data_IF_185401756620
#
_entry.id   IF_185401756620
#
_cell.length_a   1.000
_cell.length_b   1.000
_cell.length_c   1.000
_cell.angle_alpha   90.00
_cell.angle_beta   90.00
_cell.angle_gamma   90.00
#
_symmetry.space_group_name_H-M   'P 1'
#
loop_
_entity.id
_entity.type
_entity.pdbx_description
1 polymer ?
#
# COMPACT_ATOMS: atom_id res chain seq x y z
N UNK A 1 -17.05 61.81 -34.40
CA UNK A 1 -16.12 60.87 -34.73
C UNK A 1 -16.25 59.88 -33.60
N UNK A 2 -16.97 59.06 -33.82
CA UNK A 2 -16.79 57.68 -32.72
C UNK A 2 -15.67 56.51 -32.47
N UNK A 3 -14.98 57.05 -31.85
CA UNK A 3 -13.72 56.02 -31.61
C UNK A 3 -13.82 54.77 -30.93
N UNK A 4 -14.15 53.81 -32.16
CA UNK A 4 -14.77 52.03 -31.11
C UNK A 4 -13.25 51.53 -30.17
N UNK A 5 -14.16 51.71 -28.99
CA UNK A 5 -12.89 51.06 -28.11
C UNK A 5 -12.92 49.66 -28.80
N UNK A 6 -11.57 48.76 -29.26
CA UNK A 6 -11.65 47.26 -29.54
C UNK A 6 -11.00 46.55 -27.98
N UNK A 7 -12.62 45.85 -27.92
CA UNK A 7 -11.98 44.76 -26.79
C UNK A 7 -11.00 43.75 -27.23
N UNK A 8 -10.19 43.74 -26.57
CA UNK A 8 -9.32 42.33 -26.60
C UNK A 8 -9.86 40.93 -26.42
N UNK A 9 -9.75 39.93 -27.16
CA UNK A 9 -10.44 38.68 -26.43
C UNK A 9 -9.95 37.99 -25.30
N UNK A 10 -10.43 38.33 -24.33
CA UNK A 10 -10.36 37.79 -22.49
C UNK A 10 -9.82 35.75 -23.19
N UNK A 11 -8.46 35.52 -23.30
CA UNK A 11 -8.51 34.36 -23.49
C UNK A 11 -8.96 33.60 -22.65
N UNK A 12 -10.16 32.75 -22.22
CA UNK A 12 -10.18 31.76 -21.48
C UNK A 12 -9.27 30.67 -21.75
N UNK A 13 -7.83 31.49 -20.43
CA UNK A 13 -7.33 30.38 -19.55
C UNK A 13 -8.37 29.13 -18.73
N UNK A 14 -8.58 27.93 -19.82
CA UNK A 14 -9.20 27.06 -19.37
C UNK A 14 -7.51 27.15 -18.23
N UNK A 15 -7.83 26.72 -17.13
CA UNK A 15 -7.01 26.33 -15.61
C UNK A 15 -6.94 24.82 -16.03
N UNK A 16 -6.24 24.56 -16.79
CA UNK A 16 -5.57 23.14 -16.64
C UNK A 16 -4.87 22.84 -15.32
N UNK A 17 -5.93 22.71 -14.24
CA UNK A 17 -5.53 22.97 -12.97
C UNK A 17 -4.07 21.76 -13.05
N UNK A 18 -2.81 22.29 -12.43
CA UNK A 18 -1.84 21.70 -12.84
C UNK A 18 -1.44 21.37 -11.46
N UNK A 19 -1.56 19.84 -11.48
CA UNK A 19 -1.05 19.21 -9.80
C UNK A 19 0.03 19.84 -9.51
N UNK A 20 -0.20 19.44 -8.17
CA UNK A 20 1.00 20.19 -7.71
C UNK A 20 1.89 18.93 -7.36
N UNK A 21 3.25 19.49 -7.68
CA UNK A 21 4.61 18.01 -7.79
C UNK A 21 4.56 16.85 -6.40
N UNK A 22 4.22 17.69 -5.42
CA UNK A 22 3.57 17.22 -4.18
C UNK A 22 2.54 17.27 -3.53
N UNK A 23 2.01 15.83 -2.63
CA UNK A 23 1.15 16.58 -1.86
C UNK A 23 1.05 15.93 -0.41
N UNK A 24 0.34 16.80 0.30
CA UNK A 24 0.47 15.93 2.01
C UNK A 24 -0.63 15.12 2.25
N UNK A 25 -0.37 13.83 2.11
CA UNK A 25 -1.71 13.47 2.35
C UNK A 25 -1.62 12.24 3.65
N UNK A 26 -3.22 12.67 4.42
CA UNK A 26 -3.48 11.87 5.67
C UNK A 26 -3.60 10.74 5.31
N UNK A 27 -3.09 9.85 6.33
CA UNK A 27 -2.89 8.40 6.31
C UNK A 27 -4.08 7.87 6.23
N UNK A 28 -5.46 8.63 7.21
CA UNK A 28 -6.72 8.04 7.37
C UNK A 28 -7.43 7.97 6.12
N UNK A 29 -8.36 7.03 6.08
CA UNK A 29 -9.55 6.93 5.56
C UNK A 29 -11.09 7.52 5.82
N UNK A 30 -11.60 8.94 5.00
CA UNK A 30 -12.73 9.16 5.89
C UNK A 30 -13.34 8.67 4.76
N UNK A 31 -14.54 7.43 6.16
CA UNK A 31 -15.91 7.66 5.70
C UNK A 31 -16.99 7.64 5.46
N UNK A 32 -17.73 8.51 4.19
CA UNK A 32 -18.97 9.27 4.64
C UNK A 32 -20.21 8.68 3.60
N UNK A 33 -21.09 8.02 4.32
CA UNK A 33 -21.76 7.18 3.78
C UNK A 33 -23.06 7.98 2.82
N UNK A 34 -22.96 9.56 3.48
CA UNK A 34 -24.18 10.15 3.10
C UNK A 34 -23.52 10.93 1.99
N UNK A 35 -24.71 11.27 0.82
CA UNK A 35 -24.23 12.42 0.18
C UNK A 35 -24.06 13.88 0.47
N UNK A 36 -24.50 14.01 1.66
CA UNK A 36 -24.30 15.61 2.15
C UNK A 36 -22.84 15.80 2.56
N UNK A 37 -22.22 14.78 3.24
CA UNK A 37 -20.98 14.95 4.01
C UNK A 37 -19.72 14.55 3.15
N UNK A 38 -20.29 13.91 1.66
CA UNK A 38 -19.06 13.35 0.62
C UNK A 38 -18.48 14.40 -0.11
N UNK A 39 -17.12 14.59 -0.47
CA UNK A 39 -17.02 15.64 -1.04
C UNK A 39 -17.50 15.79 -2.14
N UNK A 40 -17.98 17.36 -2.92
CA UNK A 40 -18.63 17.47 -4.05
C UNK A 40 -17.65 17.53 -5.47
N UNK A 41 -18.36 17.13 -6.61
CA UNK A 41 -17.01 17.05 -7.57
C UNK A 41 -16.18 18.51 -7.89
N UNK A 42 -17.10 19.34 -7.38
CA UNK A 42 -17.07 20.85 -7.51
C UNK A 42 -15.41 21.54 -7.00
N UNK A 43 -15.05 20.65 -6.20
CA UNK A 43 -13.47 21.10 -5.47
C UNK A 43 -12.70 20.63 -5.77
N UNK A 44 -12.32 20.38 -7.21
CA UNK A 44 -10.45 19.53 -7.17
C UNK A 44 -10.79 18.21 -7.03
N UNK A 45 -11.74 17.34 -7.17
CA UNK A 45 -11.41 16.31 -6.50
C UNK A 45 -11.74 15.25 -7.60
N UNK A 46 -10.53 14.34 -7.75
CA UNK A 46 -10.64 13.21 -8.51
C UNK A 46 -11.43 11.82 -7.48
N UNK A 47 -12.84 11.06 -8.24
CA UNK A 47 -13.45 10.40 -8.15
C UNK A 47 -13.80 9.20 -8.79
N UNK A 48 -13.26 7.82 -8.29
CA UNK A 48 -14.10 6.53 -9.05
C UNK A 48 -14.62 6.28 -7.95
N UNK A 49 -15.50 5.69 -8.59
CA UNK A 49 -16.49 4.30 -7.94
C UNK A 49 -16.01 2.64 -8.47
N UNK A 50 -16.11 1.73 -7.82
CA UNK A 50 -15.71 0.59 -7.89
C UNK A 50 -16.79 -0.76 -7.38
N UNK A 51 -16.76 -1.55 -7.49
CA UNK A 51 -17.37 -2.91 -6.58
C UNK A 51 -16.25 -4.11 -6.16
N UNK A 52 -15.90 -4.41 -4.97
CA UNK A 52 -15.21 -5.32 -4.51
C UNK A 52 -15.78 -6.60 -5.17
N UNK A 53 -14.90 -7.75 -4.79
CA UNK A 53 -15.46 -9.64 -4.84
C UNK A 53 -17.07 -9.65 -4.21
N UNK A 54 -17.28 -8.90 -2.91
CA UNK A 54 -18.84 -9.00 -2.71
C UNK A 54 -19.60 -8.07 -3.76
N UNK A 55 -19.31 -7.43 -4.75
CA UNK A 55 -20.12 -6.77 -5.38
C UNK A 55 -20.71 -5.51 -4.41
N UNK A 56 -20.81 -5.35 -3.34
CA UNK A 56 -20.74 -4.05 -2.60
C UNK A 56 -20.29 -2.91 -3.29
N UNK A 57 -21.18 -1.98 -4.38
CA UNK A 57 -20.24 -0.45 -4.97
C UNK A 57 -19.73 0.39 -3.75
N UNK A 58 -19.01 0.86 -4.36
CA UNK A 58 -18.15 1.89 -3.13
C UNK A 58 -17.56 3.21 -4.47
N UNK A 59 -17.65 4.29 -3.94
CA UNK A 59 -17.25 5.74 -4.36
C UNK A 59 -15.81 6.05 -3.71
N UNK A 60 -14.64 6.04 -4.20
CA UNK A 60 -13.35 7.21 -3.75
C UNK A 60 -13.76 8.60 -4.21
N UNK A 61 -13.16 9.28 -3.20
CA UNK A 61 -13.53 10.57 -4.10
C UNK A 61 -11.74 11.47 -3.22
N UNK A 62 -10.79 11.71 -3.90
CA UNK A 62 -9.64 12.25 -3.16
C UNK A 62 -9.95 13.68 -3.67
N UNK A 63 -10.00 14.56 -2.42
CA UNK A 63 -9.82 15.63 -2.24
C UNK A 63 -8.05 15.91 -2.63
N UNK A 64 -7.61 16.74 -2.99
CA UNK A 64 -6.33 17.19 -3.61
C UNK A 64 -6.27 18.83 -2.52
N UNK A 65 -5.24 19.01 -2.30
CA UNK A 65 -5.22 20.19 -1.37
C UNK A 65 -3.51 20.57 -1.94
N UNK A 66 -3.47 22.08 -2.45
CA UNK A 66 -2.12 23.07 -2.69
C UNK A 66 -1.43 22.61 -0.85
N UNK A 67 -0.31 22.05 -1.44
CA UNK A 67 0.77 21.89 0.01
C UNK A 67 0.74 23.62 0.37
N UNK A 68 1.07 23.86 1.79
CA UNK A 68 1.37 22.60 2.56
C UNK A 68 -0.34 22.78 3.38
N UNK A 69 -1.14 22.56 2.50
CA UNK A 69 -3.09 22.15 3.17
C UNK A 69 -2.84 20.56 2.54
N UNK A 70 -3.46 20.11 3.51
CA UNK A 70 -3.36 18.21 3.85
C UNK A 70 -4.61 17.73 2.80
N UNK A 71 -3.68 17.05 1.97
CA UNK A 71 -5.18 16.32 1.17
C UNK A 71 -5.66 15.13 1.57
N UNK A 72 -6.97 14.59 1.58
CA UNK A 72 -7.45 13.37 2.47
C UNK A 72 -8.53 12.90 0.75
N UNK A 73 -8.33 11.42 1.71
CA UNK A 73 -9.05 10.36 0.84
C UNK A 73 -10.66 9.76 1.37
N UNK A 74 -11.68 9.96 1.08
CA UNK A 74 -12.79 9.86 1.43
C UNK A 74 -12.67 8.76 0.57
N UNK A 75 -14.14 7.46 1.26
CA UNK A 75 -14.99 6.63 1.04
C UNK A 75 -16.44 6.58 1.43
N UNK A 76 -17.12 6.49 0.21
CA UNK A 76 -18.66 6.51 0.34
C UNK A 76 -19.02 4.77 -0.01
N UNK A 77 -19.39 3.88 1.25
CA UNK A 77 -19.72 2.60 1.41
C UNK A 77 -20.63 2.47 2.17
N UNK A 78 -22.37 2.66 1.95
CA UNK A 78 -23.15 2.18 3.05
C UNK A 78 -23.57 1.15 3.18
N UNK A 79 -23.06 -0.20 2.13
CA UNK A 79 -23.55 -1.40 1.98
C UNK A 79 -22.11 -2.25 2.99
N UNK A 80 -20.56 -1.54 3.28
CA UNK A 80 -19.66 -2.04 3.73
C UNK A 80 -20.12 -2.05 4.80
N UNK A 81 -19.00 -3.02 5.61
CA UNK A 81 -19.15 -3.53 7.29
C UNK A 81 -19.24 -1.94 8.03
N UNK A 82 -20.29 -1.72 8.83
CA UNK A 82 -20.09 -0.99 9.76
C UNK A 82 -18.85 -0.16 10.34
N UNK A 83 -18.65 1.16 10.26
CA UNK A 83 -17.32 1.96 10.74
C UNK A 83 -17.30 1.88 12.01
N UNK A 84 -18.37 1.74 12.98
CA UNK A 84 -18.23 1.77 14.58
C UNK A 84 -17.63 0.15 15.22
N UNK A 85 -17.67 -0.53 14.07
CA UNK A 85 -17.30 -2.09 14.25
C UNK A 85 -15.72 -2.27 13.66
N UNK A 86 -15.45 -1.85 12.38
CA UNK A 86 -14.41 -2.12 11.89
C UNK A 86 -13.92 -1.08 11.03
N UNK A 87 -12.70 -0.50 11.30
CA UNK A 87 -11.71 0.59 10.06
C UNK A 87 -12.13 -0.59 8.53
N UNK A 88 -12.82 -0.59 7.88
CA UNK A 88 -13.18 -1.57 7.25
C UNK A 88 -12.29 -1.04 5.09
N UNK A 89 -11.58 -0.04 5.17
CA UNK A 89 -10.91 0.40 4.36
C UNK A 89 -10.00 1.18 4.62
N UNK A 90 -8.51 1.04 4.08
CA UNK A 90 -7.25 1.60 4.44
C UNK A 90 -6.55 2.36 3.24
N UNK A 91 -5.92 3.09 3.38
CA UNK A 91 -4.39 3.43 2.63
C UNK A 91 -3.67 2.74 3.23
N UNK A 92 -3.19 1.87 2.44
CA UNK A 92 -1.52 1.03 2.25
C UNK A 92 -0.74 1.51 1.92
N UNK A 93 -0.63 2.25 0.51
CA UNK A 93 0.57 2.42 0.13
C UNK A 93 0.66 3.77 -1.02
N UNK A 94 1.36 4.74 -1.38
CA UNK A 94 1.95 5.40 -2.54
C UNK A 94 2.85 5.16 -2.98
N UNK A 95 3.02 5.94 -4.42
CA UNK A 95 4.43 5.64 -5.31
C UNK A 95 3.73 6.23 -6.29
N UNK A 96 4.71 7.82 -6.39
CA UNK A 96 4.08 8.77 -7.72
C UNK A 96 2.44 8.84 -7.95
N UNK A 97 2.02 8.91 -8.69
CA UNK A 97 0.54 9.10 -9.43
C UNK A 97 -0.13 7.76 -8.73
N UNK A 98 0.50 6.73 -8.14
CA UNK A 98 -0.44 6.09 -7.71
C UNK A 98 -0.72 5.93 -6.30
N UNK A 99 -2.07 5.10 -5.99
CA UNK A 99 -2.64 5.15 -4.42
C UNK A 99 -2.81 3.64 -4.36
N UNK A 100 -2.38 3.17 -3.63
CA UNK A 100 -2.93 1.70 -2.94
C UNK A 100 -3.38 1.66 -2.17
N UNK A 101 -5.32 1.28 -2.16
CA UNK A 101 -6.36 0.97 -1.35
C UNK A 101 -6.83 -0.26 -0.71
N UNK A 102 -6.89 -0.65 0.09
CA UNK A 102 -7.50 -1.88 0.69
C UNK A 102 -8.85 -2.00 1.13
N UNK A 103 -9.84 -2.79 0.63
CA UNK A 103 -11.13 -2.71 1.05
C UNK A 103 -11.44 -4.26 2.36
N UNK A 104 -11.57 -4.19 3.22
CA UNK A 104 -12.02 -5.35 4.34
C UNK A 104 -13.52 -6.11 4.32
N UNK A 105 -13.81 -6.95 4.25
CA UNK A 105 -14.83 -8.07 4.62
C UNK A 105 -15.30 -8.54 5.89
N UNK A 106 -16.13 -8.31 6.35
CA UNK A 106 -17.03 -8.95 7.43
C UNK A 106 -17.18 -10.51 6.69
N UNK A 107 -17.11 -11.89 6.85
CA UNK A 107 -17.33 -12.90 6.39
C UNK A 107 -17.94 -13.34 7.36
N UNK A 108 -19.60 -13.72 7.47
CA UNK A 108 -19.77 -14.77 8.51
C UNK A 108 -19.31 -16.43 8.44
N UNK A 109 -18.12 -16.65 8.62
CA UNK A 109 -17.71 -17.73 8.44
C UNK A 109 -17.53 -18.77 9.31
N UNK A 110 -17.15 -20.20 9.52
CA UNK A 110 -17.13 -21.19 11.27
C UNK A 110 -15.62 -20.61 11.43
N UNK A 111 -14.49 -19.83 10.42
CA UNK A 111 -13.59 -19.27 10.96
C UNK A 111 -13.36 -17.87 10.40
N UNK A 112 -12.91 -17.05 11.09
CA UNK A 112 -13.37 -15.47 10.83
C UNK A 112 -12.18 -14.80 10.01
N UNK A 113 -12.44 -15.29 8.58
CA UNK A 113 -12.11 -14.52 7.45
C UNK A 113 -12.51 -13.17 7.11
N UNK A 114 -11.14 -12.46 6.82
CA UNK A 114 -11.65 -10.82 6.84
C UNK A 114 -11.26 -10.69 5.02
N UNK A 115 -11.86 -11.23 4.20
CA UNK A 115 -11.73 -11.18 2.92
C UNK A 115 -11.04 -9.77 2.62
N UNK A 116 -9.74 -9.41 1.56
CA UNK A 116 -9.40 -8.30 1.72
C UNK A 116 -9.45 -7.58 -0.26
N UNK A 117 -10.00 -6.85 -0.80
CA UNK A 117 -9.80 -6.42 -1.92
C UNK A 117 -8.80 -5.40 -2.11
N UNK A 118 -8.06 -5.03 -3.14
CA UNK A 118 -6.78 -4.29 -2.83
C UNK A 118 -7.22 -3.78 -4.49
N UNK A 119 -7.05 -2.06 -4.58
CA UNK A 119 -7.51 -1.69 -5.77
C UNK A 119 -6.28 -0.30 -5.63
N UNK A 120 -5.99 0.13 -7.11
CA UNK A 120 -5.01 0.78 -7.53
C UNK A 120 -5.82 2.00 -8.03
N UNK A 121 -5.97 3.45 -7.34
CA UNK A 121 -6.14 4.47 -7.78
C UNK A 121 -5.11 5.55 -8.58
N UNK A 122 -5.14 5.73 -9.41
CA UNK A 122 -4.60 6.68 -10.86
C UNK A 122 -4.93 8.09 -10.39
N UNK A 123 -3.89 9.01 -9.57
CA UNK A 123 -4.22 10.43 -9.76
C UNK A 123 -3.18 10.95 -10.97
N UNK A 124 -4.18 10.73 -12.39
CA UNK A 124 -3.50 10.83 -13.35
C UNK A 124 -3.58 13.00 -13.07
N UNK A 125 -3.00 13.87 -13.59
CA UNK A 125 -3.63 15.30 -14.07
C UNK A 125 -3.81 15.78 -15.49
N UNK A 126 -2.84 14.81 -16.58
CA UNK A 126 -2.15 15.29 -17.75
C UNK A 126 -3.42 14.24 -18.58
N UNK A 127 -4.23 13.18 -19.03
CA UNK A 127 -4.83 12.57 -19.63
C UNK A 127 -5.82 11.43 -18.98
N UNK A 128 -7.23 12.06 -19.55
CA UNK A 128 -8.26 11.67 -19.03
C UNK A 128 -8.88 10.59 -19.59
N UNK A 129 -7.88 10.28 -21.16
CA UNK A 129 -8.30 9.30 -21.87
C UNK A 129 -8.03 7.68 -22.37
N UNK A 130 -6.98 6.93 -21.35
CA UNK A 130 -6.33 6.04 -21.40
C UNK A 130 -6.00 5.07 -20.64
N UNK A 131 -6.24 5.50 -19.10
CA UNK A 131 -6.48 4.44 -17.91
C UNK A 131 -7.77 4.58 -17.07
N UNK A 132 -8.52 3.47 -16.36
CA UNK A 132 -9.20 4.01 -15.55
C UNK A 132 -8.78 4.44 -13.94
N UNK A 133 -9.74 5.26 -13.65
CA UNK A 133 -8.91 6.29 -12.43
C UNK A 133 -8.87 5.15 -10.94
N UNK A 134 -9.15 3.85 -10.87
CA UNK A 134 -9.00 2.55 -10.51
C UNK A 134 -9.57 1.35 -11.06
N UNK A 135 -8.57 0.69 -10.71
CA UNK A 135 -8.12 -0.58 -11.04
C UNK A 135 -8.12 -1.31 -10.30
N UNK A 136 -8.42 -3.20 -10.04
CA UNK A 136 -8.63 -3.88 -8.57
C UNK A 136 -8.05 -4.39 -9.24
N UNK A 137 -6.92 -5.41 -8.00
CA UNK A 137 -6.16 -6.32 -8.16
C UNK A 137 -6.77 -7.25 -8.11
N UNK A 138 -6.25 -8.62 -8.76
CA UNK A 138 -6.87 -9.71 -8.55
C UNK A 138 -6.19 -10.55 -7.02
N UNK A 139 -7.06 -11.44 -6.59
CA UNK A 139 -6.45 -11.74 -5.30
C UNK A 139 -5.13 -12.53 -5.19
N UNK A 140 -4.52 -12.58 -4.26
CA UNK A 140 -3.50 -13.22 -3.96
C UNK A 140 -3.60 -15.10 -3.66
N UNK A 141 -3.53 -15.83 -4.55
CA UNK A 141 -3.95 -17.40 -4.13
C UNK A 141 -2.71 -18.19 -4.01
N UNK A 142 -3.12 -19.17 -2.82
CA UNK A 142 -2.09 -20.12 -2.95
C UNK A 142 -2.26 -21.22 -2.77
N UNK A 143 -1.70 -22.35 -3.38
CA UNK A 143 -2.17 -24.06 -2.60
C UNK A 143 -1.91 -24.25 -1.33
N UNK A 144 -2.37 -24.80 -0.65
CA UNK A 144 -2.06 -25.33 0.14
C UNK A 144 -1.42 -26.84 0.12
N UNK A 145 0.22 -27.01 0.33
CA UNK A 145 0.95 -28.21 0.13
C UNK A 145 0.35 -28.86 1.52
N UNK A 146 0.05 -30.46 1.37
CA UNK A 146 -0.29 -30.87 2.43
C UNK A 146 0.71 -31.06 3.28
N UNK A 147 0.22 -30.76 4.89
CA UNK A 147 1.15 -30.73 6.24
C UNK A 147 1.96 -29.78 6.51
N UNK A 148 1.88 -28.79 5.27
CA UNK A 148 2.23 -27.33 5.94
C UNK A 148 1.46 -26.54 6.46
N UNK A 149 2.11 -25.65 7.98
CA UNK A 149 0.95 -24.73 8.37
C UNK A 149 0.10 -23.72 7.90
N UNK A 150 -1.15 -23.21 7.59
CA UNK A 150 -1.41 -22.12 6.58
C UNK A 150 -0.72 -20.70 7.24
N UNK A 151 -0.65 -20.13 6.22
CA UNK A 151 0.00 -18.90 6.54
C UNK A 151 -0.82 -17.89 7.71
N UNK A 152 -2.12 -18.56 8.14
CA UNK A 152 -2.69 -17.77 8.76
C UNK A 152 -1.94 -18.56 10.92
N UNK A 153 -1.57 -18.42 11.37
CA UNK A 153 -1.47 -18.82 12.84
C UNK A 153 -2.95 -19.11 13.47
N UNK A 154 -3.50 -18.82 12.56
CA UNK A 154 -5.24 -18.96 13.41
C UNK A 154 -4.76 -20.89 12.49
N UNK A 155 -4.76 -21.76 13.24
CA UNK A 155 -5.71 -23.28 13.34
C UNK A 155 -7.09 -23.06 13.96
N UNK A 156 -7.77 -22.80 13.13
CA UNK A 156 -9.28 -23.54 13.67
C UNK A 156 -8.93 -24.84 14.67
N UNK A 157 -9.44 -24.54 16.22
CA UNK A 157 -9.61 -25.79 16.50
C UNK A 157 -10.68 -26.43 15.63
N UNK A 158 -10.96 -27.49 14.47
CA UNK A 158 -11.83 -28.20 14.26
C UNK A 158 -11.90 -28.98 12.98
N UNK A 159 -10.56 -28.53 12.14
CA UNK A 159 -10.71 -29.15 11.04
C UNK A 159 -11.14 -28.54 9.31
N UNK A 160 -11.86 -27.44 10.31
CA UNK A 160 -12.85 -27.46 8.82
C UNK A 160 -12.08 -26.76 7.55
N UNK A 161 -12.37 -27.16 6.45
CA UNK A 161 -11.47 -26.23 5.17
C UNK A 161 -12.08 -24.78 5.80
N UNK A 162 -11.22 -23.91 4.63
CA UNK A 162 -11.02 -22.41 5.04
C UNK A 162 -12.38 -21.81 3.93
N UNK A 163 -13.13 -21.18 3.99
CA UNK A 163 -14.21 -21.43 3.33
C UNK A 163 -13.69 -20.31 2.13
N UNK A 164 -12.72 -19.94 2.09
CA UNK A 164 -12.15 -19.42 1.06
C UNK A 164 -11.71 -19.76 0.10
N UNK A 165 -11.54 -21.80 -0.58
CA UNK A 165 -11.72 -22.69 -1.42
C UNK A 165 -12.38 -22.06 -2.75
N UNK A 166 -11.90 -21.15 -3.52
CA UNK A 166 -11.75 -20.66 -4.82
C UNK A 166 -12.43 -22.27 -5.66
N UNK A 167 -13.31 -22.67 -6.82
CA UNK A 167 -13.61 -23.35 -6.98
C UNK A 167 -12.28 -24.28 -7.55
N UNK A 168 -11.51 -23.88 -7.73
CA UNK A 168 -10.11 -24.57 -7.96
C UNK A 168 -8.83 -25.33 -7.09
N UNK A 169 -9.24 -24.95 -5.74
CA UNK A 169 -8.29 -25.78 -4.68
C UNK A 169 -7.67 -24.52 -4.40
N UNK A 170 -7.57 -23.62 -4.47
CA UNK A 170 -7.12 -22.50 -4.52
C UNK A 170 -7.20 -21.58 -2.98
N UNK A 171 -6.32 -21.36 -2.02
CA UNK A 171 -6.50 -20.45 -0.97
C UNK A 171 -6.37 -19.11 -1.04
N UNK A 172 -7.34 -17.87 -0.45
CA UNK A 172 -6.76 -16.81 -0.51
C UNK A 172 -5.74 -16.55 0.35
N UNK A 173 -4.42 -15.76 0.01
CA UNK A 173 -3.78 -15.76 1.01
C UNK A 173 -3.96 -13.93 2.00
N UNK A 174 -3.69 -14.54 2.87
CA UNK A 174 -4.27 -13.30 3.76
C UNK A 174 -2.94 -12.43 3.58
N UNK A 175 -2.56 -11.38 2.63
CA UNK A 175 -1.91 -10.11 3.35
C UNK A 175 -2.23 -9.30 4.39
N UNK A 176 -1.05 -8.92 5.08
CA UNK A 176 -0.83 -8.04 6.12
C UNK A 176 -0.51 -6.59 5.19
N UNK A 177 -1.72 -5.49 5.33
CA UNK A 177 -1.88 -4.49 4.62
C UNK A 177 -0.84 -3.69 5.06
N UNK A 178 -0.55 -3.54 6.54
CA UNK A 178 0.83 -2.79 6.84
C UNK A 178 2.52 -3.44 6.56
N UNK A 179 2.44 -4.45 5.77
CA UNK A 179 3.36 -5.26 5.40
C UNK A 179 3.63 -4.98 3.12
N UNK A 180 2.61 -4.78 2.92
CA UNK A 180 2.36 -4.62 1.62
C UNK A 180 2.40 -2.79 1.00
N UNK A 181 3.45 -3.18 0.10
CA UNK A 181 4.02 -1.45 -0.46
C UNK A 181 3.43 -1.62 -1.98
N UNK A 182 3.52 -0.43 -2.78
CA UNK A 182 3.75 -0.35 -4.18
C UNK A 182 5.25 0.05 -4.29
N UNK A 183 5.40 -0.22 -5.81
CA UNK A 183 6.50 0.54 -6.73
C UNK A 183 5.94 0.95 -8.23
N UNK A 184 6.19 1.88 -8.37
CA UNK A 184 6.08 2.33 -9.49
C UNK A 184 7.33 2.57 -10.48
N UNK A 185 7.49 2.21 -11.93
CA UNK A 185 9.01 2.48 -12.52
C UNK A 185 8.19 3.05 -14.26
N UNK A 186 8.30 3.36 -15.08
CA UNK A 186 7.93 3.70 -16.14
C UNK A 186 6.49 3.54 -16.42
N UNK A 187 6.20 2.51 -17.07
CA UNK A 187 4.59 2.07 -17.22
C UNK A 187 4.36 0.80 -16.46
N UNK A 188 5.53 0.00 -15.62
CA UNK A 188 5.07 -0.93 -15.12
C UNK A 188 4.91 -0.44 -13.32
N UNK A 189 4.15 -1.24 -12.88
CA UNK A 189 3.99 -1.44 -11.32
C UNK A 189 3.83 -2.52 -10.77
N UNK A 190 4.39 -2.66 -9.22
CA UNK A 190 4.68 -3.81 -8.30
C UNK A 190 4.02 -3.90 -7.08
N UNK A 191 3.02 -4.24 -6.89
CA UNK A 191 2.83 -4.44 -5.21
C UNK A 191 3.58 -5.91 -4.61
N UNK A 192 3.48 -5.48 -3.80
CA UNK A 192 4.36 -6.56 -2.68
C UNK A 192 4.08 -6.33 -1.53
N UNK A 193 4.07 -7.57 -1.07
CA UNK A 193 4.14 -7.91 1.08
C UNK A 193 5.31 -8.56 1.19
N UNK A 194 6.27 -8.37 2.11
CA UNK A 194 6.89 -9.41 2.84
C UNK A 194 6.83 -9.71 3.98
N UNK A 195 7.10 -11.27 4.28
CA UNK A 195 6.71 -11.65 5.71
C UNK A 195 8.20 -12.48 6.21
N UNK A 196 8.84 -11.99 7.38
CA UNK A 196 9.75 -12.95 7.58
C UNK A 196 9.28 -14.30 8.65
N UNK A 197 9.50 -15.22 7.96
CA UNK A 197 9.45 -16.53 8.30
C UNK A 197 10.38 -16.78 9.19
N UNK A 198 9.69 -17.70 10.38
CA UNK A 198 11.01 -17.91 11.12
C UNK A 198 10.25 -19.52 11.62
N UNK A 199 11.67 -20.40 11.21
CA UNK A 199 11.39 -21.78 12.06
C UNK A 199 12.21 -21.90 13.28
N UNK A 200 11.76 -23.17 13.66
CA UNK A 200 12.25 -23.47 15.38
C UNK A 200 13.87 -24.07 15.13
N UNK A 201 14.33 -23.94 13.99
CA UNK A 201 15.87 -24.64 13.23
C UNK A 201 16.36 -22.91 13.26
N UNK A 202 15.61 -21.83 13.63
CA UNK A 202 16.91 -20.58 14.23
C UNK A 202 17.15 -20.21 12.63
N UNK A 203 16.34 -20.43 11.81
CA UNK A 203 16.99 -20.13 10.50
C UNK A 203 15.65 -18.98 9.85
N UNK A 204 16.14 -17.81 9.64
CA UNK A 204 15.18 -16.23 8.94
C UNK A 204 15.22 -16.62 7.85
N UNK A 205 14.13 -16.61 7.10
CA UNK A 205 13.49 -16.58 5.76
C UNK A 205 12.40 -15.39 5.72
N UNK A 206 12.05 -15.07 4.30
CA UNK A 206 11.31 -14.24 4.49
C UNK A 206 10.58 -14.59 3.05
N UNK A 207 9.31 -15.15 3.32
CA UNK A 207 8.33 -15.15 2.29
C UNK A 207 7.86 -13.74 1.39
N UNK A 208 8.08 -13.88 0.54
CA UNK A 208 7.81 -12.39 -0.81
C UNK A 208 6.65 -12.55 -1.71
N UNK A 209 5.76 -12.28 -1.63
CA UNK A 209 4.36 -12.54 -2.27
C UNK A 209 4.39 -10.61 -3.75
N UNK A 210 4.61 -10.73 -4.53
CA UNK A 210 4.48 -10.16 -5.67
C UNK A 210 3.89 -9.81 -6.97
N UNK A 211 2.97 -9.06 -7.09
CA UNK A 211 2.28 -8.90 -8.29
C UNK A 211 2.82 -8.16 -9.02
N UNK A 212 2.92 -8.03 -10.40
CA UNK A 212 3.75 -7.26 -11.40
C UNK A 212 2.71 -7.13 -12.64
N UNK A 213 2.36 -6.02 -12.89
CA UNK A 213 1.26 -5.63 -14.19
C UNK A 213 1.92 -4.19 -14.73
N UNK A 214 1.47 -4.15 -15.98
CA UNK A 214 1.48 -2.82 -16.49
C UNK A 214 0.47 -1.53 -16.10
N UNK A 215 0.51 -0.47 -16.03
CA UNK A 215 0.04 0.47 -15.54
C UNK A 215 -1.73 0.55 -16.68
N UNK A 216 -1.23 0.41 -17.72
CA UNK A 216 -1.97 0.66 -19.31
C UNK A 216 -2.70 -0.94 -19.59
N UNK A 217 -2.71 -1.25 -18.75
CA UNK A 217 -3.90 -2.43 -19.22
C UNK A 217 -5.58 -2.58 -19.73
N UNK A 218 -5.47 -2.12 -20.87
CA UNK A 218 -6.71 -2.31 -21.92
C UNK A 218 -6.66 -3.64 -22.10
N UNK A 219 -6.97 -5.17 -21.55
CA UNK A 219 -7.14 -6.16 -21.52
C UNK A 219 -8.36 -6.47 -21.96
N UNK A 220 -8.58 -6.61 -23.36
CA UNK A 220 -9.42 -7.42 -24.37
C UNK A 220 -10.01 -8.55 -23.78
N UNK A 221 -9.22 -9.38 -23.12
CA UNK A 221 -9.69 -10.75 -22.12
C UNK A 221 -9.51 -10.21 -20.65
N UNK A 222 -10.81 -10.35 -20.38
CA UNK A 222 -10.78 -10.04 -19.07
C UNK A 222 -9.31 -10.10 -17.72
N UNK A 223 -8.65 -10.42 -18.13
CA UNK A 223 -7.72 -11.28 -17.39
C UNK A 223 -6.32 -10.88 -17.58
N UNK A 224 -6.22 -9.19 -17.97
CA UNK A 224 -5.12 -8.48 -18.00
C UNK A 224 -4.91 -8.07 -16.52
N UNK A 225 -4.72 -8.66 -15.58
CA UNK A 225 -4.39 -9.15 -14.20
C UNK A 225 -3.05 -9.58 -14.20
N UNK A 226 -2.07 -9.07 -13.75
CA UNK A 226 -0.81 -9.80 -13.22
C UNK A 226 -1.20 -11.07 -12.50
N UNK A 227 -0.41 -11.98 -12.80
CA UNK A 227 -0.42 -12.96 -11.57
C UNK A 227 0.50 -12.83 -10.06
N UNK A 228 0.50 -13.15 -9.28
CA UNK A 228 1.01 -12.96 -8.09
C UNK A 228 1.71 -14.31 -7.78
N UNK A 229 3.52 -14.12 -7.80
CA UNK A 229 4.19 -14.71 -7.70
C UNK A 229 4.91 -14.83 -6.31
N UNK A 230 4.15 -16.26 -5.23
CA UNK A 230 4.74 -16.36 -4.28
C UNK A 230 6.10 -17.36 -3.86
N UNK A 231 7.39 -16.32 -3.53
CA UNK A 231 8.59 -17.10 -3.14
C UNK A 231 9.07 -16.50 -1.94
N UNK A 232 9.63 -17.65 -1.91
CA UNK A 232 10.35 -18.03 -0.04
C UNK A 232 12.10 -18.03 -0.48
N UNK A 233 12.20 -16.66 0.03
CA UNK A 233 13.72 -16.35 -0.44
C UNK A 233 14.61 -15.95 0.92
N UNK A 234 16.35 -16.42 1.27
CA UNK A 234 17.10 -15.75 1.80
C UNK A 234 16.69 -14.37 2.22
N UNK A 235 17.25 -14.30 3.48
CA UNK A 235 17.63 -12.90 3.87
C UNK A 235 19.00 -12.54 4.15
N UNK A 236 19.76 -11.70 3.42
CA UNK A 236 21.22 -11.47 3.64
C UNK A 236 21.54 -10.32 4.46
N UNK A 237 21.91 -10.86 5.54
CA UNK A 237 22.68 -9.72 6.38
C UNK A 237 23.91 -10.35 7.09
N UNK A 238 24.64 -9.33 7.91
CA UNK A 238 26.20 -9.16 7.70
C UNK A 238 26.61 -9.82 8.90
N UNK A 239 26.07 -9.96 10.24
CA UNK A 239 26.21 -10.58 11.53
C UNK A 239 25.71 -11.53 12.34
N UNK A 240 25.92 -11.82 13.17
CA UNK A 240 24.97 -12.84 14.07
C UNK A 240 24.50 -12.37 15.29
N UNK A 241 24.79 -10.54 15.47
CA UNK A 241 23.81 -10.11 16.27
C UNK A 241 22.40 -9.39 15.26
N UNK A 242 23.13 -9.40 14.31
CA UNK A 242 21.46 -8.93 12.56
C UNK A 242 20.72 -9.67 12.73
N UNK A 243 20.92 -11.14 13.49
CA UNK A 243 19.78 -12.45 13.44
C UNK A 243 18.75 -12.30 14.01
N UNK A 244 19.08 -11.47 15.31
CA UNK A 244 17.76 -11.32 16.30
C UNK A 244 17.11 -10.08 15.56
N UNK A 245 17.57 -8.98 15.54
CA UNK A 245 17.08 -8.10 15.11
C UNK A 245 16.03 -8.71 13.39
N UNK A 246 16.55 -9.64 12.72
CA UNK A 246 15.46 -10.04 11.99
C UNK A 246 14.94 -11.09 12.58
N UNK A 247 14.93 -12.37 13.67
CA UNK A 247 14.23 -12.96 14.37
C UNK A 247 13.19 -12.20 14.79
N UNK A 248 12.99 -10.99 15.21
CA UNK A 248 12.13 -10.09 16.04
C UNK A 248 11.38 -9.39 15.25
N UNK A 249 11.65 -9.36 13.93
CA UNK A 249 11.47 -8.48 12.69
C UNK A 249 9.66 -8.48 13.13
N UNK A 250 9.29 -7.21 12.87
CA UNK A 250 7.80 -6.37 12.24
C UNK A 250 7.44 -4.92 11.76
N UNK A 251 7.35 -5.66 10.22
CA UNK A 251 7.27 -3.98 9.42
C UNK A 251 5.99 -3.12 10.27
N UNK A 252 6.53 -2.08 10.24
CA UNK A 252 5.66 -0.94 10.60
C UNK A 252 5.21 0.08 9.57
N UNK A 253 6.12 0.28 8.83
CA UNK A 253 5.92 0.70 6.87
C UNK A 253 6.63 0.41 6.16
N UNK A 254 6.34 0.46 4.88
CA UNK A 254 6.72 0.17 3.65
C UNK A 254 6.80 1.23 2.77
N UNK A 255 8.20 1.57 2.02
CA UNK A 255 8.24 2.64 1.47
C UNK A 255 8.92 2.25 0.35
N UNK A 256 8.96 3.08 -1.30
CA UNK A 256 9.14 2.56 -2.45
C UNK A 256 10.85 4.18 -2.63
N UNK A 257 11.90 3.35 -3.32
CA UNK A 257 12.81 3.81 -3.21
C UNK A 257 13.91 3.57 -3.94
N UNK A 258 14.11 4.32 -5.28
CA UNK A 258 14.09 4.23 -6.43
C UNK A 258 13.68 2.64 -6.95
N UNK A 259 14.44 1.53 -7.02
CA UNK A 259 14.30 0.37 -7.40
C UNK A 259 13.42 -0.37 -6.16
N UNK A 260 13.53 -0.22 -5.19
CA UNK A 260 13.76 -1.10 -4.11
C UNK A 260 12.12 -0.92 -3.43
N UNK A 261 11.59 -1.83 -3.03
CA UNK A 261 10.76 -1.64 -1.78
C UNK A 261 11.41 -1.47 -0.44
N UNK A 262 11.45 -1.02 0.54
CA UNK A 262 11.85 -0.62 1.36
C UNK A 262 10.72 -1.04 2.76
N UNK A 263 10.99 -2.18 3.67
CA UNK A 263 9.88 -2.61 4.94
C UNK A 263 11.23 -2.22 5.85
N UNK A 264 9.99 -1.19 6.78
CA UNK A 264 10.93 -0.58 8.09
C UNK A 264 10.54 -1.45 9.37
N UNK A 265 11.12 -1.44 9.83
CA UNK A 265 11.42 -2.13 11.52
C UNK A 265 11.61 -0.60 11.94
N UNK A 266 11.33 -0.04 13.11
CA UNK A 266 11.47 1.23 13.38
C UNK A 266 12.45 0.86 14.84
N UNK A 267 12.37 -0.06 15.43
CA UNK A 267 13.29 -0.42 16.39
C UNK A 267 14.36 -1.47 15.99
N UNK A 268 14.91 -1.23 14.47
CA UNK A 268 15.72 -2.61 13.96
C UNK A 268 16.89 -2.32 12.66
N UNK A 269 15.81 -1.96 11.69
CA UNK A 269 16.20 -1.86 10.41
C UNK A 269 15.11 -1.52 9.32
N UNK A 270 16.23 -1.66 7.97
CA UNK A 270 15.09 -2.00 6.63
C UNK A 270 15.79 -3.30 5.95
N UNK A 271 14.42 -4.08 5.79
CA UNK A 271 14.39 -4.94 4.42
C UNK A 271 14.07 -4.37 3.49
N UNK A 272 15.09 -4.38 2.40
CA UNK A 272 14.81 -4.04 0.66
C UNK A 272 15.31 -5.17 -0.40
N UNK A 273 14.28 -4.70 -1.15
CA UNK A 273 14.21 -6.00 -2.35
C UNK A 273 13.35 -5.31 -3.62
N UNK A 274 14.37 -5.79 -4.67
CA UNK A 274 14.27 -4.97 -6.07
C UNK A 274 13.18 -6.37 -6.85
N UNK A 275 11.88 -5.44 -6.25
CA UNK A 275 10.35 -6.27 -6.33
C UNK A 275 10.37 -6.21 -8.07
N UNK A 276 11.12 -5.60 -8.58
CA UNK A 276 10.84 -5.40 -10.55
C UNK A 276 11.82 -6.57 -11.38
N UNK A 277 12.83 -7.47 -9.95
CA UNK A 277 13.70 -8.34 -10.85
C UNK A 277 12.96 -9.82 -10.81
N UNK A 278 12.81 -10.76 -11.62
CA UNK A 278 12.69 -11.73 -11.70
C UNK A 278 13.15 -13.22 -10.46
N UNK A 279 14.38 -13.09 -10.18
CA UNK A 279 15.08 -13.43 -8.89
C UNK A 279 15.27 -12.64 -7.91
N UNK A 280 14.26 -11.76 -7.17
CA UNK A 280 14.86 -10.81 -5.89
C UNK A 280 15.69 -11.43 -4.83
N UNK A 281 16.45 -10.69 -5.02
CA UNK A 281 17.45 -10.67 -3.18
C UNK A 281 16.40 -9.64 -2.40
N UNK A 282 16.80 -10.26 -1.10
CA UNK A 282 16.39 -9.23 0.24
C UNK A 282 17.37 -9.18 0.85
N UNK A 283 17.89 -7.69 1.21
CA UNK A 283 18.94 -7.56 1.77
C UNK A 283 18.21 -6.88 3.17
N UNK A 284 19.02 -6.63 4.51
CA UNK A 284 18.94 -6.18 5.84
C UNK A 284 19.99 -5.06 5.62
N UNK A 285 19.90 -3.71 6.14
CA UNK A 285 20.54 -2.74 6.68
C UNK A 285 19.64 -2.58 8.23
N UNK A 286 20.99 -2.27 9.53
CA UNK A 286 20.76 -2.26 10.29
C UNK A 286 20.59 -0.43 10.61
N UNK A 287 19.65 -0.50 11.05
CA UNK A 287 19.36 1.45 12.05
C UNK A 287 20.78 1.39 12.99
N UNK A 288 21.16 2.62 12.90
CA UNK A 288 22.25 3.16 14.19
C UNK A 288 21.21 3.41 15.24
N UNK A 289 20.91 2.49 16.08
CA UNK A 289 20.27 2.64 17.75
C UNK A 289 21.42 2.54 18.95
N UNK A 290 21.07 3.17 19.36
CA UNK A 290 21.92 3.14 20.92
C UNK A 290 21.73 2.16 22.16
N UNK A 291 19.97 1.44 21.20
CA UNK A 291 20.04 0.20 22.05
C UNK A 291 18.65 -0.75 21.45
N UNK A 292 18.73 -1.71 21.12
CA UNK A 292 17.86 -2.53 20.40
C UNK A 292 17.17 -3.47 21.43
N UNK A 293 15.63 -3.08 21.47
CA UNK A 293 14.66 -3.90 22.53
C UNK A 293 14.64 -5.43 22.39
N UNK A 294 15.36 -5.83 23.40
CA UNK A 294 15.23 -7.45 23.51
C UNK A 294 13.69 -8.08 23.21
N UNK A 295 13.30 -8.92 22.14
CA UNK A 295 12.17 -9.86 22.10
C UNK A 295 11.20 -8.58 21.26
N UNK A 296 9.99 -8.97 21.16
CA UNK A 296 8.17 -8.32 21.15
C UNK A 296 7.63 -6.81 21.79
N UNK A 297 8.03 -7.46 23.19
CA UNK A 297 7.45 -6.75 23.99
C UNK A 297 7.73 -5.47 24.25
N UNK A 298 8.56 -5.04 23.95
CA UNK A 298 9.02 -3.58 23.92
C UNK A 298 9.05 -2.41 22.98
N UNK A 299 7.40 -2.34 22.14
CA UNK A 299 7.59 -1.74 21.27
C UNK A 299 6.86 -0.10 22.04
N UNK A 300 7.88 0.78 21.78
CA UNK A 300 7.95 2.15 22.53
C UNK A 300 7.29 3.07 21.97
N UNK A 301 5.88 2.52 21.29
CA UNK A 301 5.04 2.90 20.32
C UNK A 301 5.90 3.92 18.95
N UNK A 302 7.13 3.03 18.80
CA UNK A 302 8.40 3.71 18.38
C UNK A 302 8.01 4.38 16.23
N UNK A 303 6.60 4.20 16.50
CA UNK A 303 6.10 4.52 14.87
C UNK A 303 5.23 6.16 15.38
N UNK A 304 5.29 5.88 16.51
CA UNK A 304 4.67 7.94 16.93
C UNK A 304 6.22 8.66 17.14
N UNK A 305 7.42 8.38 17.41
CA UNK A 305 8.48 8.93 17.32
C UNK A 305 9.33 8.97 16.20
N UNK A 306 9.42 8.20 15.52
CA UNK A 306 10.16 7.73 14.33
C UNK A 306 10.01 7.77 13.02
N UNK A 307 10.02 8.06 11.23
CA UNK A 307 9.65 8.04 10.49
C UNK A 307 10.59 8.08 9.44
N UNK A 308 10.03 7.52 8.36
CA UNK A 308 11.25 7.02 6.76
C UNK A 308 9.93 7.99 6.23
N UNK A 309 11.12 8.80 5.46
CA UNK A 309 10.98 9.92 4.20
C UNK A 309 11.83 9.53 3.34
N UNK A 310 11.32 9.80 2.24
CA UNK A 310 12.41 9.98 0.71
C UNK A 310 12.12 11.15 0.27
N UNK A 311 13.17 11.96 0.09
CA UNK A 311 13.25 13.33 -0.19
C UNK A 311 14.18 13.04 -1.75
N UNK A 312 12.91 13.98 -2.36
CA UNK A 312 14.18 14.30 -3.74
C UNK A 312 15.52 15.33 -3.47
N UNK A 313 16.78 14.62 -4.20
CA UNK A 313 17.90 14.89 -3.82
C UNK A 313 17.49 16.97 -4.17
N UNK A 314 18.77 17.48 -3.70
CA UNK A 314 18.51 18.96 -3.34
C UNK A 314 19.51 19.21 -5.02
N UNK A 315 19.56 18.88 -5.46
CA UNK A 315 20.30 19.06 -7.00
C UNK A 315 19.59 17.60 -7.75
N UNK A 316 19.55 18.17 -8.89
CA UNK A 316 19.27 16.92 -10.01
C UNK A 316 20.20 15.37 -10.21
N UNK A 317 21.29 16.21 -9.93
CA UNK A 317 22.17 15.38 -10.18
C UNK A 317 22.80 14.47 -8.99
N UNK A 318 22.17 14.70 -7.78
CA UNK A 318 22.07 13.60 -6.84
C UNK A 318 21.56 12.73 -6.23
N UNK A 319 21.53 11.71 -6.22
CA UNK A 319 20.59 10.32 -5.75
C UNK A 319 19.66 11.01 -4.73
N UNK A 320 18.09 10.29 -5.00
CA UNK A 320 17.16 11.01 -4.02
C UNK A 320 17.76 9.92 -2.60
N UNK A 321 17.42 10.52 -1.50
CA UNK A 321 18.03 9.90 -0.25
C UNK A 321 16.96 9.34 0.78
N UNK A 322 17.58 8.36 1.68
CA UNK A 322 16.22 7.99 2.84
C UNK A 322 16.71 8.95 3.71
N UNK A 323 15.81 9.91 4.46
CA UNK A 323 15.93 9.98 6.09
C UNK A 323 15.21 9.50 7.16
N UNK A 324 16.19 9.65 7.98
CA UNK A 324 15.28 8.92 9.34
C UNK A 324 14.88 9.91 9.94
N UNK A 325 14.01 10.04 10.74
CA UNK A 325 13.59 11.23 11.69
C UNK A 325 13.32 10.31 12.90
N UNK A 326 14.27 11.00 14.09
CA UNK A 326 13.88 10.40 15.62
C UNK A 326 13.00 11.40 16.32
N UNK A 327 12.05 11.84 16.26
CA UNK A 327 11.34 12.66 17.75
C UNK A 327 12.10 12.17 19.18
N UNK A 328 12.80 12.89 19.79
CA UNK A 328 13.30 12.47 21.28
C UNK A 328 12.14 13.84 22.02
N UNK A 329 11.06 12.95 22.37
CA UNK A 329 10.43 14.06 23.58
C UNK A 329 11.44 13.76 25.04
N UNK A 330 11.75 14.84 25.61
CA UNK A 330 12.95 14.52 26.33
C UNK A 330 11.64 14.46 27.47
N UNK A 331 11.61 13.05 28.22
CA UNK A 331 10.92 13.34 29.17
C UNK A 331 11.74 14.21 30.21
N UNK A 332 10.79 15.17 30.87
CA UNK A 332 11.16 16.11 31.84
C UNK A 332 11.52 15.78 33.10
#
# INVERSE_FOLDING_TARGET
MAMSSSSFPTATATATASFPNWVMLERFVFRRDDDKSFPDDTKATLRASGSGSHKTPFTIAFRIADPPAISRLYVQWPQGPNPEEMVACHLVATHRNLVLVCFCYIVECPVPACPQDYFIFTASGDDPVSSPLLKALPPCTYQPKGGEPLPCTYQPEGGFPPSDVEGDGNLRYPLEFRSVGILCQGEEFAVAELQVLRNINANVKARLCVLRSAISSKGEDGDGGGRWDIMELPIVYGSGEEYWDIFYWTTDTVIAFQNYLCWVDYDRGMLFCDVLQKRPGIAFIRFPLDSFPNGRSRRHFSQVYRGVSVTPSATALAPSSLLMSTGSIASC
#
